data_IF_353834609944
#
_entry.id   IF_353834609944
#
_cell.length_a   1.000
_cell.length_b   1.000
_cell.length_c   1.000
_cell.angle_alpha   90.00
_cell.angle_beta   90.00
_cell.angle_gamma   90.00
#
_symmetry.space_group_name_H-M   'P 1'
#
loop_
_entity.id
_entity.type
_entity.pdbx_description
1 polymer ?
#
# COMPACT_ATOMS: atom_id res chain seq x y z
N UNK A 1 20.83 -9.97 -15.01
CA UNK A 1 21.36 -8.76 -14.22
C UNK A 1 20.55 -7.33 -13.94
N UNK A 2 19.71 -7.13 -15.02
CA UNK A 2 19.43 -6.29 -15.45
C UNK A 2 17.48 -5.74 -15.62
N UNK A 3 16.90 -6.20 -14.16
CA UNK A 3 15.56 -5.83 -13.72
C UNK A 3 15.38 -4.04 -13.95
N UNK A 4 13.89 -4.19 -14.87
CA UNK A 4 13.44 -3.07 -14.53
C UNK A 4 11.92 -3.05 -14.49
N UNK A 5 11.50 -2.07 -13.61
CA UNK A 5 10.01 -2.60 -13.16
C UNK A 5 9.96 -1.92 -11.39
N UNK A 6 8.93 -2.53 -10.96
CA UNK A 6 8.50 -2.35 -9.91
C UNK A 6 8.44 -3.76 -8.83
N UNK A 7 9.87 -3.08 -8.19
CA UNK A 7 9.87 -4.25 -6.83
C UNK A 7 8.87 -4.17 -5.40
N UNK A 8 8.03 -5.20 -5.21
CA UNK A 8 7.72 -4.57 -4.03
C UNK A 8 8.59 -5.94 -2.94
N UNK A 9 9.15 -4.95 -1.53
CA UNK A 9 8.89 -5.29 -0.57
C UNK A 9 8.55 -4.92 0.77
N UNK A 10 9.10 -6.17 1.54
CA UNK A 10 8.41 -5.79 3.10
C UNK A 10 8.89 -4.76 4.01
N UNK A 11 10.38 -4.04 3.18
CA UNK A 11 11.08 -3.04 3.82
C UNK A 11 12.37 -4.05 4.41
N UNK A 12 12.89 -5.60 4.11
CA UNK A 12 13.77 -6.03 4.42
C UNK A 12 15.48 -5.62 3.86
N UNK A 13 15.86 -5.64 4.60
CA UNK A 13 17.09 -4.36 4.32
C UNK A 13 18.06 -5.36 3.11
N UNK A 14 17.89 -6.48 2.83
CA UNK A 14 18.70 -7.23 1.95
C UNK A 14 18.27 -6.96 0.39
N UNK A 15 16.84 -6.18 0.56
CA UNK A 15 16.55 -4.98 -0.45
C UNK A 15 16.90 -3.89 -1.63
N UNK A 16 17.23 -3.29 -0.04
CA UNK A 16 17.79 -1.82 0.00
C UNK A 16 18.99 -1.14 -1.11
N UNK A 17 19.64 -2.64 -1.75
CA UNK A 17 20.66 -2.92 -3.22
C UNK A 17 19.26 -1.76 -3.70
N UNK A 18 18.32 -1.80 -4.24
CA UNK A 18 17.15 -2.00 -5.36
C UNK A 18 16.20 -0.57 -5.17
N UNK A 19 16.60 0.22 -3.95
CA UNK A 19 15.65 1.19 -3.82
C UNK A 19 16.43 2.65 -4.31
N UNK A 20 18.05 2.21 -4.92
CA UNK A 20 18.68 3.61 -5.19
C UNK A 20 19.17 2.67 -6.69
N UNK A 21 18.32 1.59 -6.99
CA UNK A 21 19.10 1.43 -8.37
C UNK A 21 18.13 2.04 -9.84
N UNK A 22 18.92 2.23 -10.17
CA UNK A 22 18.08 3.10 -11.75
C UNK A 22 17.30 1.99 -12.60
N UNK A 23 16.13 2.61 -12.86
CA UNK A 23 15.23 1.64 -13.73
C UNK A 23 14.01 0.57 -12.29
N UNK A 24 14.54 0.89 -10.80
CA UNK A 24 13.62 0.26 -10.63
C UNK A 24 12.83 0.97 -9.63
N UNK A 25 11.41 0.56 -9.66
CA UNK A 25 10.68 1.57 -8.74
C UNK A 25 10.36 0.87 -7.67
N UNK A 26 10.71 0.80 -6.11
CA UNK A 26 10.78 0.29 -5.01
C UNK A 26 8.87 0.38 -4.50
N UNK A 27 8.39 -0.75 -4.32
CA UNK A 27 6.85 -0.50 -3.82
C UNK A 27 6.80 -1.14 -2.43
N UNK A 28 6.41 -0.38 -1.64
CA UNK A 28 6.13 -1.39 -0.30
C UNK A 28 4.89 -2.18 0.19
N UNK A 29 5.01 -2.60 0.67
CA UNK A 29 4.20 -3.92 0.74
C UNK A 29 2.77 -3.72 1.39
N UNK A 30 1.85 -3.53 1.18
CA UNK A 30 0.50 -3.09 2.26
C UNK A 30 0.30 -4.24 3.35
N UNK A 31 0.10 -5.30 3.02
CA UNK A 31 0.25 -6.18 3.76
C UNK A 31 0.77 -5.96 5.13
N UNK A 32 2.18 -5.67 4.97
CA UNK A 32 3.17 -5.46 6.24
C UNK A 32 3.07 -4.05 6.77
N UNK A 33 2.61 -3.11 6.03
CA UNK A 33 2.45 -2.16 6.80
C UNK A 33 0.79 -2.16 7.47
N UNK A 34 -0.01 -2.32 7.20
CA UNK A 34 -1.16 -2.86 7.62
C UNK A 34 -1.12 -3.82 9.16
N UNK A 35 0.35 -4.57 9.12
CA UNK A 35 0.22 -5.22 10.41
C UNK A 35 1.01 -4.63 11.21
N UNK A 36 2.18 -3.44 10.90
CA UNK A 36 2.53 -2.31 11.97
C UNK A 36 1.74 -1.92 12.55
N UNK A 37 0.85 -1.07 12.02
CA UNK A 37 -0.38 -0.72 12.87
C UNK A 37 -1.60 -1.24 13.49
N UNK A 38 -1.36 -2.62 13.24
CA UNK A 38 -2.11 -3.74 13.79
C UNK A 38 -1.46 -3.91 15.52
N UNK A 39 0.15 -3.89 15.29
CA UNK A 39 0.66 -4.37 16.48
C UNK A 39 0.41 -2.86 17.20
N UNK A 40 0.71 -1.58 16.90
CA UNK A 40 0.88 -0.52 17.67
C UNK A 40 -0.65 -0.37 17.85
N UNK A 41 -1.68 -0.86 17.40
CA UNK A 41 -3.29 -0.56 17.83
C UNK A 41 -3.17 -1.66 19.24
N UNK A 42 -2.68 -2.88 18.78
CA UNK A 42 -2.72 -3.40 20.04
C UNK A 42 -2.30 -3.04 21.69
N UNK A 43 -1.09 -2.42 21.15
CA UNK A 43 -0.12 -1.82 22.33
C UNK A 43 -0.88 -0.36 22.76
N UNK A 44 -2.25 -0.13 22.07
CA UNK A 44 -2.52 1.05 22.80
C UNK A 44 -2.76 2.59 21.88
N UNK A 45 -2.06 2.23 20.94
CA UNK A 45 -1.82 3.53 20.18
C UNK A 45 -3.28 4.18 18.85
N UNK A 46 -3.74 4.63 19.53
CA UNK A 46 -5.34 5.15 19.29
C UNK A 46 -4.62 6.11 17.52
N UNK A 47 -3.65 6.10 17.39
CA UNK A 47 -3.52 6.83 15.70
C UNK A 47 -3.41 5.48 15.03
N UNK A 48 -2.68 4.74 15.29
CA UNK A 48 -2.52 3.11 14.19
C UNK A 48 -4.39 2.73 14.35
N UNK A 49 -5.34 2.82 14.99
CA UNK A 49 -6.70 2.61 14.87
C UNK A 49 -6.98 3.62 14.02
N UNK A 50 -6.66 4.93 13.77
CA UNK A 50 -7.69 5.59 12.68
C UNK A 50 -6.57 5.55 11.25
N UNK A 51 -5.75 5.10 11.49
CA UNK A 51 -5.07 4.45 10.41
C UNK A 51 -5.13 2.97 9.60
N UNK A 52 -5.70 2.31 10.33
CA UNK A 52 -6.43 0.79 9.59
C UNK A 52 -7.66 1.48 9.43
N UNK A 53 -8.92 2.62 10.08
CA UNK A 53 -9.90 2.98 9.44
C UNK A 53 -9.51 3.30 8.21
N UNK A 54 -8.51 3.93 7.81
CA UNK A 54 -8.55 4.68 6.59
C UNK A 54 -7.90 3.54 5.48
N UNK A 55 -6.95 2.47 5.99
CA UNK A 55 -6.91 1.52 4.49
C UNK A 55 -7.71 0.40 4.76
N UNK A 56 -8.90 0.51 5.96
CA UNK A 56 -10.22 0.05 5.63
C UNK A 56 -11.36 0.46 4.08
N UNK A 57 -11.14 1.87 4.93
CA UNK A 57 -12.17 2.51 3.40
C UNK A 57 -11.14 2.33 1.80
N UNK A 58 -10.03 2.41 2.22
CA UNK A 58 -9.66 1.91 1.01
C UNK A 58 -9.52 0.53 0.03
N UNK A 59 -9.56 -0.20 0.98
CA UNK A 59 -10.44 -1.52 0.87
C UNK A 59 -11.81 -1.78 0.45
N UNK A 60 -12.29 -1.53 0.90
CA UNK A 60 -13.82 -0.95 0.65
C UNK A 60 -14.40 -0.24 -0.73
N UNK A 61 -13.18 0.56 -1.26
CA UNK A 61 -13.36 1.12 -2.04
C UNK A 61 -13.15 0.47 -3.37
N UNK A 62 -11.98 -0.50 -3.35
CA UNK A 62 -11.53 -1.02 -4.11
C UNK A 62 -12.36 -2.22 -4.28
N UNK A 63 -12.69 -3.07 -3.11
CA UNK A 63 -13.91 -4.38 -3.50
C UNK A 63 -15.53 -3.59 -4.52
N UNK A 64 -15.67 -2.31 -4.26
CA UNK A 64 -16.58 -2.17 -5.21
C UNK A 64 -16.47 -1.41 -6.32
N UNK A 65 -15.48 -0.70 -6.98
CA UNK A 65 -14.51 -0.94 -7.71
C UNK A 65 -14.66 -1.90 -9.03
N UNK A 66 -13.87 -3.11 -8.01
CA UNK A 66 -13.95 -4.72 -8.27
C UNK A 66 -15.27 -5.06 -8.90
N UNK A 67 -16.22 -5.03 -7.94
CA UNK A 67 -17.77 -5.42 -8.38
C UNK A 67 -18.04 -4.59 -9.29
N UNK A 68 -18.07 -3.46 -9.83
CA UNK A 68 -18.14 -2.44 -11.00
C UNK A 68 -17.52 -2.88 -12.34
N UNK A 69 -16.17 -3.79 -12.28
CA UNK A 69 -15.40 -3.67 -13.44
C UNK A 69 -14.80 -2.16 -13.57
N UNK A 70 -14.73 -1.39 -12.90
CA UNK A 70 -13.89 -0.33 -13.15
C UNK A 70 -12.47 -0.38 -14.19
N UNK A 71 -12.63 0.00 -14.97
CA UNK A 71 -11.67 0.21 -15.69
C UNK A 71 -9.65 1.21 -14.78
N UNK A 72 -8.64 0.70 -15.17
CA UNK A 72 -7.88 0.71 -14.30
C UNK A 72 -7.72 2.20 -13.78
N UNK A 73 -7.80 3.53 -14.63
CA UNK A 73 -7.85 4.56 -14.81
C UNK A 73 -8.61 5.01 -13.88
N UNK A 74 -10.05 4.60 -13.49
CA UNK A 74 -10.84 4.97 -12.67
C UNK A 74 -10.71 4.49 -11.36
N UNK A 75 -9.96 3.29 -11.25
CA UNK A 75 -9.81 3.01 -10.11
C UNK A 75 -8.52 3.84 -9.21
N UNK A 76 -7.99 4.31 -10.04
CA UNK A 76 -6.64 5.11 -10.01
C UNK A 76 -6.86 6.44 -9.31
N UNK A 77 -8.28 7.38 -10.45
CA UNK A 77 -8.71 8.69 -10.03
C UNK A 77 -9.27 8.73 -8.64
N UNK A 78 -10.33 7.77 -8.44
CA UNK A 78 -11.14 7.50 -7.05
C UNK A 78 -9.77 7.06 -5.60
N UNK A 79 -9.01 6.14 -5.88
CA UNK A 79 -7.92 6.37 -4.38
C UNK A 79 -7.32 7.73 -4.47
N UNK A 80 -7.21 8.11 -5.86
CA UNK A 80 -6.54 9.45 -5.31
C UNK A 80 -7.79 10.51 -4.81
N UNK A 81 -8.93 10.42 -5.27
CA UNK A 81 -10.03 11.47 -4.78
C UNK A 81 -10.02 10.75 -2.87
N UNK A 82 -9.88 9.84 -2.89
CA UNK A 82 -10.05 9.02 -1.28
C UNK A 82 -8.84 9.77 -0.13
N UNK A 83 -8.06 9.69 -1.07
CA UNK A 83 -6.65 10.21 -0.24
C UNK A 83 -6.46 12.13 -0.12
N UNK A 84 -7.62 12.48 -0.92
CA UNK A 84 -7.76 14.10 -0.72
C UNK A 84 -8.74 14.59 0.41
#
# INVERSE_FOLDING_TARGET
KDYQGALQSDGYAAYSQYEQKEGVTPLACMAHVRRKFEQASNEGDKRADDMLKQIGLLYTLEAQLKEEKAPPDKIHSERMRLAA
#
